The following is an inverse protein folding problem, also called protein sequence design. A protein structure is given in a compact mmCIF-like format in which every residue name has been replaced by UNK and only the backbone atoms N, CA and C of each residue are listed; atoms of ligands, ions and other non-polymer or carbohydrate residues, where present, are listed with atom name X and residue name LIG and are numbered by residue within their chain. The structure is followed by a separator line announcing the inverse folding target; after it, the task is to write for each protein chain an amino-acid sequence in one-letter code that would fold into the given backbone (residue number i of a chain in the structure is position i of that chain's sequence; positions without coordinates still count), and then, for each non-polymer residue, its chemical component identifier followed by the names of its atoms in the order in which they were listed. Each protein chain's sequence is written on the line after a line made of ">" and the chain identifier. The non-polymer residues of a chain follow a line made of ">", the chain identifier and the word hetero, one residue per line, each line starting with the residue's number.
data_IF_520509569909
#
_entry.id   IF_520509569909
#
_cell.length_a   1.000
_cell.length_b   1.000
_cell.length_c   1.000
_cell.angle_alpha   90.00
_cell.angle_beta   90.00
_cell.angle_gamma   90.00
#
_symmetry.space_group_name_H-M   'P 1'
#
loop_
_entity.id
_entity.type
_entity.pdbx_description
1 polymer ?
#
# COMPACT_ATOMS: atom_id res chain seq x y z
N UNK A 1 -16.21 -7.21 -11.16
CA UNK A 1 -15.93 -8.09 -9.99
C UNK A 1 -17.70 -8.73 -10.04
N UNK A 2 -18.05 -8.46 -9.07
CA UNK A 2 -19.21 -8.26 -8.34
C UNK A 2 -20.51 -9.33 -9.48
N UNK A 3 -20.23 -8.78 -10.52
CA UNK A 3 -21.31 -8.96 -11.97
C UNK A 3 -20.47 -10.54 -12.39
N UNK A 4 -19.89 -10.59 -12.02
CA UNK A 4 -19.48 -12.87 -12.79
C UNK A 4 -19.53 -13.47 -11.30
N UNK A 5 -20.74 -12.93 -10.36
CA UNK A 5 -21.53 -14.04 -9.09
C UNK A 5 -20.66 -14.36 -8.24
N UNK A 6 -19.12 -14.35 -8.18
CA UNK A 6 -18.23 -14.79 -7.00
C UNK A 6 -18.91 -14.93 -5.72
N UNK A 7 -18.37 -15.95 -4.98
CA UNK A 7 -19.12 -15.65 -3.49
C UNK A 7 -18.24 -15.01 -2.71
N UNK A 8 -17.05 -14.22 -2.91
CA UNK A 8 -16.38 -13.71 -2.16
C UNK A 8 -15.21 -12.71 -3.20
N UNK A 9 -15.42 -11.50 -2.44
CA UNK A 9 -14.11 -10.35 -3.10
C UNK A 9 -13.43 -9.95 -2.02
N UNK A 10 -11.74 -10.40 -2.02
CA UNK A 10 -10.55 -9.66 -0.94
C UNK A 10 -9.99 -8.48 -1.58
N UNK A 11 -9.96 -7.67 -1.05
CA UNK A 11 -9.40 -6.36 -1.34
C UNK A 11 -8.36 -5.90 -0.97
N UNK A 12 -6.85 -5.26 -1.25
CA UNK A 12 -5.81 -4.97 -0.48
C UNK A 12 -6.00 -3.29 0.30
N UNK A 13 -5.23 -2.85 1.13
CA UNK A 13 -5.40 -2.00 2.02
C UNK A 13 -5.24 -0.42 1.10
N UNK A 14 -5.13 -0.50 -0.25
CA UNK A 14 -5.29 0.57 -0.92
C UNK A 14 -6.80 1.06 -0.83
N UNK A 15 -7.73 -0.32 -1.00
CA UNK A 15 -9.21 -0.09 -1.49
C UNK A 15 -10.04 0.46 0.13
N UNK A 16 -10.73 1.47 -0.41
CA UNK A 16 -11.69 2.12 0.69
C UNK A 16 -12.58 0.78 0.63
N UNK A 17 -12.27 -0.05 2.12
CA UNK A 17 -13.13 -1.00 2.62
C UNK A 17 -15.01 -0.65 2.66
N UNK A 18 -15.12 0.64 2.84
CA UNK A 18 -16.27 0.66 3.00
C UNK A 18 -17.69 1.02 1.61
N UNK A 19 -16.46 1.62 0.92
CA UNK A 19 -17.01 2.11 0.00
C UNK A 19 -17.28 0.80 -1.27
N UNK A 20 -16.24 0.05 -1.28
CA UNK A 20 -16.44 -1.31 -1.63
C UNK A 20 -17.60 -2.36 -1.30
N UNK A 21 -17.51 -2.31 0.31
CA UNK A 21 -18.71 -3.40 0.49
C UNK A 21 -20.31 -2.43 0.11
N UNK A 22 -20.15 -1.34 0.71
CA UNK A 22 -21.58 -0.82 -0.52
C UNK A 22 -22.23 -1.28 -1.73
N UNK A 23 -21.04 -1.44 -2.52
CA UNK A 23 -20.97 -2.20 -3.42
C UNK A 23 -21.55 -4.06 -3.57
N UNK A 24 -20.41 -4.59 -3.34
CA UNK A 24 -20.76 -5.97 -2.59
C UNK A 24 -22.02 -6.23 -2.39
N UNK A 25 -22.54 -5.64 -1.10
CA UNK A 25 -24.19 -5.80 -0.82
C UNK A 25 -25.00 -5.95 -1.38
N UNK A 26 -24.92 -4.98 -2.74
CA UNK A 26 -25.92 -4.59 -3.93
C UNK A 26 -25.89 -6.09 -4.15
N UNK A 27 -24.99 -7.13 -4.54
CA UNK A 27 -24.89 -8.24 -5.27
C UNK A 27 -24.91 -9.55 -3.84
N UNK A 28 -25.47 -9.37 -2.58
CA UNK A 28 -24.53 -10.62 -1.71
C UNK A 28 -23.46 -11.22 -2.07
N UNK A 29 -22.49 -10.54 -2.06
CA UNK A 29 -21.17 -11.14 -2.16
C UNK A 29 -20.55 -10.43 -1.05
N UNK A 30 -19.91 -11.51 -0.24
CA UNK A 30 -18.60 -11.43 0.77
C UNK A 30 -17.30 -11.13 0.57
N UNK A 31 -16.73 -10.07 1.64
CA UNK A 31 -16.00 -8.97 1.07
C UNK A 31 -15.15 -9.10 2.43
N UNK A 32 -13.46 -9.50 2.10
CA UNK A 32 -12.75 -9.59 2.76
C UNK A 32 -11.06 -8.97 3.02
N UNK A 33 -10.85 -8.24 4.08
CA UNK A 33 -9.98 -7.62 3.84
C UNK A 33 -9.86 -6.80 5.03
N UNK A 34 -8.99 -5.07 5.24
CA UNK A 34 -7.86 -5.25 4.20
C UNK A 34 -7.13 -4.34 5.45
N UNK A 35 -6.85 -5.13 6.61
CA UNK A 35 -6.03 -4.54 7.63
C UNK A 35 -4.61 -4.66 7.06
N UNK A 36 -3.70 -3.23 6.88
CA UNK A 36 -2.55 -2.83 6.78
C UNK A 36 -1.42 -4.11 6.96
N UNK A 37 -0.66 -4.11 6.00
CA UNK A 37 0.49 -5.38 6.53
C UNK A 37 1.33 -4.76 6.66
N UNK A 38 1.66 -3.60 6.36
CA UNK A 38 3.14 -3.64 6.67
C UNK A 38 3.45 -2.15 8.10
N UNK A 39 2.60 -1.34 7.73
CA UNK A 39 2.49 0.10 9.22
C UNK A 39 2.10 -0.60 10.01
N UNK A 40 0.77 -1.73 10.32
CA UNK A 40 0.02 -2.16 11.10
C UNK A 40 0.50 -3.36 11.65
N UNK A 41 0.62 -4.23 10.84
CA UNK A 41 1.01 -5.63 11.06
C UNK A 41 2.68 -5.80 11.23
N UNK A 42 2.94 -5.49 10.52
CA UNK A 42 5.12 -5.91 10.52
C UNK A 42 5.68 -4.62 11.67
N UNK A 43 5.13 -3.59 11.36
CA UNK A 43 6.01 -2.62 12.37
C UNK A 43 5.07 -2.19 12.78
N UNK A 44 4.03 -2.11 13.02
CA UNK A 44 3.18 -1.82 14.43
C UNK A 44 3.18 -2.38 15.72
N UNK A 45 2.28 -1.82 16.40
CA UNK A 45 2.38 -2.30 18.03
C UNK A 45 1.41 -3.41 17.96
N UNK A 46 0.93 -3.94 19.14
CA UNK A 46 -0.41 -4.80 19.64
C UNK A 46 -1.63 -3.75 19.49
N UNK A 47 -1.15 -2.75 19.66
CA UNK A 47 -2.44 -1.76 19.84
C UNK A 47 -2.74 -1.24 18.53
N UNK A 48 -1.89 -1.08 17.73
CA UNK A 48 -2.27 -0.51 16.32
C UNK A 48 -2.77 -1.21 15.53
N UNK A 49 -2.60 -2.94 15.78
CA UNK A 49 -2.47 -4.07 15.08
C UNK A 49 -4.92 -4.29 15.85
N UNK A 50 -4.90 -3.75 17.30
CA UNK A 50 -5.90 -4.15 17.39
C UNK A 50 -7.09 -3.00 16.91
N UNK A 51 -6.30 -1.71 16.82
CA UNK A 51 -7.35 -0.53 16.16
C UNK A 51 -7.16 -0.48 14.84
N UNK A 52 -6.51 -1.26 14.25
CA UNK A 52 -6.81 -1.07 12.59
C UNK A 52 -7.92 -2.39 12.63
N UNK A 53 -8.13 -3.10 13.02
CA UNK A 53 -9.24 -4.10 12.82
C UNK A 53 -10.57 -3.78 13.78
N UNK A 54 -10.45 -2.96 14.62
CA UNK A 54 -11.59 -2.15 14.97
C UNK A 54 -12.13 -1.07 14.32
N UNK A 55 -11.00 -0.50 13.78
CA UNK A 55 -11.53 0.57 13.55
C UNK A 55 -12.51 0.17 11.55
N UNK A 56 -11.83 -0.79 11.10
CA UNK A 56 -12.46 -1.73 10.25
C UNK A 56 -14.01 -2.01 10.08
N UNK A 57 -14.07 -3.25 11.52
CA UNK A 57 -14.92 -3.37 12.17
C UNK A 57 -16.16 -2.09 12.14
N UNK A 58 -15.70 -1.53 12.46
CA UNK A 58 -16.73 0.00 13.19
C UNK A 58 -17.12 0.69 11.42
N UNK A 59 -16.62 0.74 10.84
CA UNK A 59 -16.34 1.18 9.12
C UNK A 59 -17.39 0.44 8.40
N UNK A 60 -18.43 -0.44 8.51
CA UNK A 60 -18.79 -1.27 7.82
C UNK A 60 -20.08 -2.42 8.87
N UNK A 61 -21.16 -2.51 8.11
CA UNK A 61 -21.77 -4.00 8.61
C UNK A 61 -20.92 -5.23 8.42
N UNK A 62 -21.74 -5.83 9.52
CA UNK A 62 -20.76 -7.22 9.99
C UNK A 62 -21.35 -8.24 8.88
N UNK A 63 -22.78 -8.10 7.93
CA UNK A 63 -22.83 -9.34 7.21
C UNK A 63 -21.84 -9.27 5.65
N UNK A 64 -21.84 -10.37 5.79
CA UNK A 64 -21.56 -11.31 4.78
C UNK A 64 -19.44 -10.12 4.47
N UNK A 65 -19.15 -10.51 5.88
CA UNK A 65 -17.79 -9.44 5.66
C UNK A 65 -16.45 -10.96 6.26
N UNK A 66 -15.62 -10.49 6.28
CA UNK A 66 -14.11 -11.39 6.88
C UNK A 66 -13.22 -10.52 7.13
N UNK A 67 -12.97 -10.14 7.75
CA UNK A 67 -11.90 -9.08 8.11
C UNK A 67 -10.27 -9.88 7.98
N UNK A 68 -9.44 -9.58 7.32
CA UNK A 68 -8.38 -10.37 6.68
C UNK A 68 -7.28 -9.27 6.84
N UNK A 69 -6.20 -9.58 6.33
CA UNK A 69 -5.15 -8.49 6.15
C UNK A 69 -5.34 -8.22 4.56
N UNK A 70 -4.82 -7.68 3.65
CA UNK A 70 -4.98 -6.76 2.31
C UNK A 70 -4.54 -8.12 1.27
N UNK A 71 -3.05 -8.81 1.66
CA UNK A 71 -2.46 -9.55 1.23
C UNK A 71 -1.58 -10.96 2.02
N UNK A 72 -1.05 -11.20 1.71
CA UNK A 72 -0.01 -12.32 2.22
C UNK A 72 1.18 -11.68 3.69
N UNK A 73 0.85 -12.07 4.83
CA UNK A 73 1.63 -11.55 5.88
C UNK A 73 3.08 -11.86 5.55
N UNK A 74 3.95 -11.20 5.56
CA UNK A 74 5.56 -10.94 5.56
C UNK A 74 5.74 -11.90 6.84
N UNK A 75 6.84 -12.93 6.56
CA UNK A 75 7.79 -14.00 7.55
C UNK A 75 7.95 -12.85 8.45
N UNK A 76 8.40 -11.68 8.57
CA UNK A 76 8.87 -11.26 10.10
C UNK A 76 7.88 -10.80 10.91
N UNK A 77 6.82 -10.69 10.69
CA UNK A 77 5.28 -10.07 11.20
C UNK A 77 5.32 -10.46 12.35
N UNK A 78 5.50 -9.76 13.23
CA UNK A 78 5.57 -10.60 15.33
C UNK A 78 4.18 -11.02 15.47
N UNK A 79 4.54 -12.34 16.06
CA UNK A 79 3.48 -12.97 16.12
C UNK A 79 2.15 -12.73 17.10
N UNK A 80 2.45 -11.67 18.49
CA UNK A 80 2.43 -11.06 18.85
C UNK A 80 1.11 -9.47 18.03
N UNK A 81 1.21 -9.74 17.03
CA UNK A 81 0.46 -8.16 16.64
C UNK A 81 -0.40 -9.14 15.56
N UNK A 82 -0.27 -10.56 15.13
CA UNK A 82 -1.38 -11.70 14.53
C UNK A 82 -2.39 -12.28 15.64
N UNK A 83 -2.08 -12.51 16.84
CA UNK A 83 -2.83 -12.56 18.08
C UNK A 83 -3.27 -11.10 18.41
N UNK A 84 -2.85 -10.41 18.48
CA UNK A 84 -3.93 -8.79 18.98
C UNK A 84 -4.86 -8.41 18.09
N UNK A 85 -4.46 -8.81 16.57
CA UNK A 85 -5.79 -8.78 15.50
C UNK A 85 -7.09 -9.38 15.66
N UNK A 86 -6.56 -11.01 15.94
CA UNK A 86 -7.67 -12.46 16.15
C UNK A 86 -8.13 -11.80 17.78
N UNK A 87 -7.40 -11.52 18.91
CA UNK A 87 -8.58 -11.03 19.71
C UNK A 87 -9.45 -9.69 19.50
N UNK A 88 -9.13 -8.50 18.70
CA UNK A 88 -9.97 -7.76 18.89
C UNK A 88 -11.47 -8.41 17.55
N UNK A 89 -10.84 -9.22 17.28
CA UNK A 89 -12.29 -9.93 16.12
C UNK A 89 -12.85 -10.42 17.13
N UNK A 90 -12.20 -11.57 17.89
CA UNK A 90 -13.15 -12.17 18.81
C UNK A 90 -13.85 -11.84 19.78
N UNK A 91 -13.07 -10.44 20.49
CA UNK A 91 -13.40 -9.57 21.69
C UNK A 91 -13.89 -8.24 21.15
N UNK A 92 -14.55 -7.18 20.25
CA UNK A 92 -14.70 -6.34 20.12
C UNK A 92 -14.75 -5.18 21.23
N UNK A 93 -15.81 -5.20 21.60
CA UNK A 93 -16.08 -4.56 23.09
C UNK A 93 -14.78 -4.12 23.97
N UNK A 94 -14.12 -5.46 24.17
CA UNK A 94 -13.18 -5.26 25.22
C UNK A 94 -12.01 -4.68 24.74
N UNK A 95 -11.77 -4.92 23.39
CA UNK A 95 -10.63 -4.67 22.45
C UNK A 95 -10.86 -2.65 22.41
N UNK A 96 -12.04 -2.00 22.68
CA UNK A 96 -12.23 -1.05 22.42
C UNK A 96 -11.88 0.09 23.60
N UNK A 97 -12.20 -1.32 24.74
CA UNK A 97 -12.21 -0.59 25.68
C UNK A 97 -10.15 -0.03 26.16
N UNK A 98 -9.51 -1.06 25.77
CA UNK A 98 -8.51 -1.11 25.77
C UNK A 98 -7.32 -0.62 24.71
N UNK A 99 -7.70 0.26 24.09
CA UNK A 99 -7.32 1.12 22.66
C UNK A 99 -7.96 2.64 23.19
N UNK A 100 -8.76 3.03 23.75
CA UNK A 100 -9.44 3.92 23.80
C UNK A 100 -8.84 5.78 24.03
N UNK A 101 -7.50 5.30 24.93
CA UNK A 101 -6.87 6.54 24.33
C UNK A 101 -5.37 6.46 23.80
N UNK A 102 -5.34 5.59 22.88
CA UNK A 102 -4.23 5.17 22.04
C UNK A 102 -4.49 5.89 20.44
N UNK A 103 -3.00 6.70 20.21
CA UNK A 103 -3.15 7.29 19.35
C UNK A 103 -1.90 6.72 18.24
N UNK A 104 -2.07 5.97 17.12
CA UNK A 104 -1.14 6.11 15.78
C UNK A 104 0.07 6.81 16.15
N UNK A 105 1.30 6.57 16.33
CA UNK A 105 2.27 7.50 16.18
C UNK A 105 3.39 6.86 14.80
N UNK A 106 3.41 7.55 14.13
CA UNK A 106 4.67 7.42 13.05
C UNK A 106 5.29 8.25 12.98
N UNK A 107 7.08 7.82 13.23
CA UNK A 107 7.69 8.62 13.25
C UNK A 107 8.37 8.97 11.78
N UNK A 108 8.20 10.18 10.85
CA UNK A 108 8.71 10.23 9.90
C UNK A 108 9.84 11.26 9.57
N UNK A 109 10.36 11.62 10.80
CA UNK A 109 11.45 12.31 11.23
C UNK A 109 12.78 12.54 10.08
N UNK A 110 13.34 11.09 9.90
CA UNK A 110 14.96 11.34 9.59
C UNK A 110 14.88 10.84 7.64
N UNK A 111 13.65 11.34 6.81
CA UNK A 111 13.77 10.75 5.61
C UNK A 111 14.36 11.95 5.00
N UNK A 112 15.42 11.56 3.99
CA UNK A 112 16.06 13.43 2.85
C UNK A 112 15.36 13.21 1.67
N UNK A 113 14.65 14.04 1.40
CA UNK A 113 14.33 13.79 -0.06
C UNK A 113 15.22 14.53 -0.65
N UNK A 114 15.59 14.22 -2.15
CA UNK A 114 16.34 14.59 -3.36
C UNK A 114 16.14 15.87 -3.83
N UNK A 115 16.56 16.68 -4.10
CA UNK A 115 16.63 18.52 -4.68
C UNK A 115 16.21 17.67 -6.26
N UNK A 116 14.97 17.36 -6.62
CA UNK A 116 14.68 17.13 -8.20
C UNK A 116 15.07 18.01 -8.96
N UNK A 117 15.10 19.15 -8.54
CA UNK A 117 15.50 20.24 -9.67
C UNK A 117 16.83 20.00 -10.24
N UNK A 118 17.55 19.64 -9.22
CA UNK A 118 19.17 20.00 -9.44
C UNK A 118 20.13 18.67 -9.98
N UNK A 119 19.04 17.61 -10.05
CA UNK A 119 19.67 16.41 -10.24
C UNK A 119 20.31 15.98 -12.19
N UNK A 120 21.53 15.71 -12.17
CA UNK A 120 21.94 15.69 -13.26
C UNK A 120 21.43 14.46 -14.27
N UNK A 121 20.56 13.44 -14.07
CA UNK A 121 19.93 13.02 -14.95
C UNK A 121 18.11 12.75 -13.90
N UNK A 122 17.54 12.53 -14.92
CA UNK A 122 16.20 12.22 -14.42
C UNK A 122 16.08 11.05 -13.70
N UNK A 123 15.25 11.24 -12.38
CA UNK A 123 15.22 10.02 -11.48
C UNK A 123 13.63 9.57 -11.56
N UNK A 124 13.97 8.10 -11.72
CA UNK A 124 12.73 7.16 -11.46
C UNK A 124 12.37 6.65 -10.27
N UNK A 125 11.08 7.00 -9.64
CA UNK A 125 10.82 6.76 -8.14
C UNK A 125 9.82 5.67 -8.33
N UNK A 126 10.06 4.26 -7.71
CA UNK A 126 9.32 3.33 -7.59
C UNK A 126 8.54 3.12 -6.31
N UNK A 127 7.64 3.28 -6.09
CA UNK A 127 7.22 3.22 -4.93
C UNK A 127 6.26 1.95 -5.08
N UNK A 128 6.72 0.35 -4.16
CA UNK A 128 5.97 -0.78 -4.52
C UNK A 128 5.67 -0.99 -2.98
N UNK A 129 4.86 -1.71 -3.20
CA UNK A 129 4.56 -2.58 -2.12
C UNK A 129 5.15 -4.09 -1.80
N UNK A 130 5.13 -4.81 -2.20
CA UNK A 130 6.29 -5.91 -2.57
C UNK A 130 6.32 -6.33 -3.92
N UNK A 131 7.55 -5.87 -4.81
CA UNK A 131 8.03 -6.54 -6.04
C UNK A 131 7.82 -7.72 -6.09
N UNK A 132 8.28 -8.40 -4.93
CA UNK A 132 8.31 -10.09 -5.28
C UNK A 132 7.10 -11.22 -4.71
N UNK A 133 6.00 -10.21 -4.51
CA UNK A 133 4.57 -11.05 -4.15
C UNK A 133 3.35 -10.00 -4.58
N UNK A 134 3.58 -9.06 -4.96
CA UNK A 134 2.31 -8.31 -5.47
C UNK A 134 2.76 -8.24 -7.17
N UNK A 135 1.53 -8.75 -7.23
CA UNK A 135 1.99 -8.50 -9.03
C UNK A 135 1.61 -7.72 -9.92
N UNK A 136 0.73 -6.56 -9.46
CA UNK A 136 0.70 -4.86 -9.96
C UNK A 136 2.41 -4.71 -9.67
N UNK A 137 2.60 -4.74 -8.24
CA UNK A 137 4.48 -3.68 -8.54
C UNK A 137 5.07 -4.75 -9.27
N UNK A 138 5.50 -5.72 -9.36
CA UNK A 138 6.13 -6.65 -10.23
C UNK A 138 6.06 -6.30 -11.24
N UNK A 139 5.17 -5.93 -12.05
CA UNK A 139 4.23 -5.47 -13.45
C UNK A 139 5.20 -4.05 -13.42
N UNK A 140 4.68 -3.04 -12.55
CA UNK A 140 5.61 -1.80 -12.64
C UNK A 140 7.10 -1.76 -12.56
N UNK A 141 7.58 -2.57 -11.83
CA UNK A 141 9.35 -2.23 -12.11
C UNK A 141 9.62 -2.83 -13.16
N UNK A 142 8.84 -4.30 -13.18
CA UNK A 142 9.21 -4.72 -14.93
C UNK A 142 9.54 -3.37 -15.79
N UNK A 143 8.30 -2.67 -16.26
CA UNK A 143 7.86 -1.63 -16.85
C UNK A 143 9.40 -0.72 -16.96
N UNK A 144 9.94 -0.44 -15.94
CA UNK A 144 11.27 0.55 -16.12
C UNK A 144 12.18 -0.48 -16.13
N UNK A 145 12.64 -1.74 -16.21
CA UNK A 145 13.66 -2.77 -15.96
C UNK A 145 13.65 -2.71 -17.53
N UNK A 146 12.79 -3.01 -18.11
CA UNK A 146 12.95 -3.45 -19.07
C UNK A 146 13.26 -2.09 -20.81
N UNK A 147 13.08 -1.34 -19.63
CA UNK A 147 13.74 -0.28 -20.60
C UNK A 147 15.00 0.63 -20.48
N UNK A 148 15.38 0.28 -18.94
CA UNK A 148 16.34 0.94 -18.48
C UNK A 148 17.74 1.17 -19.84
N UNK A 149 18.39 0.19 -19.93
CA UNK A 149 19.45 -0.13 -21.19
C UNK A 149 19.22 1.08 -22.09
N UNK A 150 17.86 1.21 -22.42
CA UNK A 150 17.70 2.61 -23.51
C UNK A 150 17.87 4.00 -22.88
N UNK A 151 17.76 3.99 -21.40
CA UNK A 151 17.66 5.98 -21.09
C UNK A 151 18.48 5.60 -19.73
N UNK A 152 19.30 4.45 -19.29
CA UNK A 152 20.56 4.98 -18.50
C UNK A 152 21.51 5.97 -18.88
N UNK A 153 21.47 6.47 -19.87
CA UNK A 153 22.14 8.42 -20.34
C UNK A 153 21.77 9.04 -19.97
N UNK A 154 20.65 9.17 -19.14
CA UNK A 154 19.64 10.35 -19.31
C UNK A 154 18.65 10.35 -18.22
N UNK A 155 18.37 8.68 -17.40
CA UNK A 155 17.64 8.39 -15.99
C UNK A 155 18.34 7.72 -15.72
N UNK A 156 18.25 7.71 -13.78
CA UNK A 156 18.19 6.49 -13.21
C UNK A 156 17.28 5.91 -12.26
N UNK A 157 17.10 4.86 -11.55
CA UNK A 157 16.19 4.59 -11.47
C UNK A 157 16.06 4.03 -9.56
N UNK A 158 15.34 3.82 -8.83
CA UNK A 158 15.37 3.89 -7.36
C UNK A 158 13.82 3.12 -7.10
N UNK A 159 14.10 2.17 -5.94
CA UNK A 159 12.66 0.97 -6.03
C UNK A 159 13.03 1.36 -3.92
N UNK A 160 11.23 1.76 -3.68
CA UNK A 160 11.58 2.07 -2.28
C UNK A 160 9.67 0.79 -2.13
N UNK A 161 10.41 0.01 -1.14
CA UNK A 161 9.62 -0.90 -0.88
C UNK A 161 8.88 -0.86 0.63
N UNK A 162 7.08 -0.78 0.24
CA UNK A 162 6.72 -0.16 1.49
C UNK A 162 6.41 -1.53 2.59
N UNK A 163 7.79 -2.72 2.90
CA UNK A 163 7.62 -2.93 3.97
C UNK A 163 9.16 -2.36 4.71
N UNK A 164 10.04 -1.69 3.71
CA UNK A 164 10.86 -1.06 4.89
C UNK A 164 10.48 0.36 5.48
N UNK A 165 11.11 0.25 6.65
CA UNK A 165 10.77 1.29 7.62
C UNK A 165 11.19 3.22 7.17
N UNK A 166 12.55 3.10 6.29
CA UNK A 166 12.80 3.85 5.72
C UNK A 166 11.74 4.25 4.55
N UNK A 167 11.47 3.66 3.71
CA UNK A 167 10.36 3.62 2.42
C UNK A 167 9.20 4.06 3.05
N UNK A 168 8.69 3.43 3.74
CA UNK A 168 7.61 4.19 4.59
C UNK A 168 7.40 5.85 4.66
N UNK A 169 8.74 5.80 5.09
CA UNK A 169 8.77 7.12 5.62
C UNK A 169 8.83 8.08 4.52
N UNK A 170 9.74 7.79 3.24
CA UNK A 170 10.04 8.38 2.54
C UNK A 170 8.71 8.34 1.50
N UNK A 171 7.63 7.25 1.18
CA UNK A 171 6.57 6.85 0.95
C UNK A 171 5.32 8.50 1.22
N UNK A 172 5.23 8.66 2.77
CA UNK A 172 4.36 9.24 3.17
C UNK A 172 5.02 10.57 2.96
N UNK A 173 6.34 11.13 3.31
CA UNK A 173 6.87 12.63 3.03
C UNK A 173 6.75 12.66 1.24
N UNK A 174 6.54 12.22 0.49
CA UNK A 174 6.49 12.06 -0.52
C UNK A 174 4.40 12.38 -1.20
N UNK A 175 3.81 12.10 -0.34
CA UNK A 175 2.49 12.22 -0.41
C UNK A 175 1.91 11.53 -1.01
N UNK A 176 2.32 10.09 -0.90
CA UNK A 176 1.81 9.10 -2.15
C UNK A 176 0.58 8.03 -1.09
N UNK A 177 -0.44 8.44 -1.93
CA UNK A 177 -1.38 7.68 -1.28
C UNK A 177 -2.05 6.22 -1.56
N UNK A 178 -1.64 5.59 -3.15
CA UNK A 178 -1.60 4.65 -3.53
C UNK A 178 -0.42 3.91 -3.98
N UNK A 179 -0.28 2.38 -4.06
CA UNK A 179 0.60 1.33 -4.50
C UNK A 179 -0.14 0.82 -5.55
N UNK A 180 0.90 0.21 -6.44
CA UNK A 180 1.85 1.12 -7.07
C UNK A 180 2.15 2.26 -7.60
N UNK A 181 3.25 3.68 -7.41
CA UNK A 181 3.65 4.22 -7.33
C UNK A 181 4.64 4.51 -8.49
N UNK A 182 4.60 5.68 -9.50
CA UNK A 182 5.86 5.39 -10.21
C UNK A 182 5.95 7.09 -10.17
N UNK A 183 7.12 7.71 -9.57
CA UNK A 183 7.05 8.84 -9.60
C UNK A 183 8.49 9.56 -10.49
N UNK A 184 8.31 10.65 -11.57
CA UNK A 184 9.31 11.06 -12.13
C UNK A 184 9.78 12.35 -11.60
N UNK A 185 11.29 12.37 -11.52
CA UNK A 185 11.78 13.92 -10.71
C UNK A 185 10.96 14.11 -9.37
N UNK A 186 10.05 13.47 -8.44
CA UNK A 186 9.16 13.47 -7.92
C UNK A 186 7.69 13.78 -7.70
N UNK A 187 7.63 14.21 -9.23
CA UNK A 187 6.12 13.99 -9.94
C UNK A 187 5.13 13.01 -10.25
N UNK A 188 4.01 12.41 -9.25
CA UNK A 188 3.64 11.18 -9.27
C UNK A 188 2.52 10.88 -10.46
N UNK A 189 3.65 10.56 -11.95
CA UNK A 189 3.03 10.26 -13.22
C UNK A 189 2.47 9.36 -13.28
N UNK A 190 2.30 8.02 -12.63
CA UNK A 190 1.69 6.51 -12.92
C UNK A 190 1.05 5.93 -11.47
N UNK A 191 0.03 6.46 -11.42
CA UNK A 191 -0.47 5.79 -9.87
C UNK A 191 -1.49 4.46 -10.27
N UNK A 192 -1.24 3.48 -9.47
CA UNK A 192 -1.96 2.34 -9.43
C UNK A 192 -2.40 1.92 -11.31
N UNK A 193 -1.37 2.31 -12.05
CA UNK A 193 -0.83 1.76 -13.47
C UNK A 193 -0.23 1.72 -14.26
N UNK A 194 -0.07 0.48 -15.00
CA UNK A 194 1.20 0.22 -15.29
C UNK A 194 1.23 0.77 -16.72
N UNK A 195 2.42 1.95 -17.28
CA UNK A 195 2.79 2.35 -18.99
C UNK A 195 3.12 1.37 -19.80
N UNK A 196 2.57 1.68 -20.62
CA UNK A 196 3.41 1.03 -21.76
C UNK A 196 4.84 1.51 -21.97
N UNK A 197 5.41 1.25 -22.63
CA UNK A 197 7.21 1.73 -22.84
C UNK A 197 7.44 2.65 -23.33
N UNK A 198 6.25 3.33 -24.29
CA UNK A 198 5.90 4.16 -25.19
C UNK A 198 5.69 5.35 -24.37
N UNK A 199 4.74 5.51 -23.42
CA UNK A 199 4.66 6.37 -22.91
C UNK A 199 5.47 6.74 -21.77
N UNK A 200 5.70 5.89 -21.05
CA UNK A 200 7.38 5.61 -20.08
C UNK A 200 8.34 6.69 -20.59
N UNK A 201 8.83 6.34 -22.14
CA UNK A 201 9.96 6.76 -22.49
C UNK A 201 9.78 8.75 -22.86
N UNK A 202 8.24 8.55 -23.32
CA UNK A 202 7.39 10.12 -23.26
C UNK A 202 7.85 10.75 -21.93
N UNK A 203 7.14 10.26 -20.80
CA UNK A 203 7.35 10.98 -19.56
C UNK A 203 9.01 11.68 -19.53
N UNK A 204 9.54 10.58 -19.61
CA UNK A 204 11.08 10.59 -18.77
C UNK A 204 11.72 11.83 -19.54
N UNK A 205 11.32 12.02 -21.33
CA UNK A 205 11.77 12.85 -22.00
C UNK A 205 11.11 14.31 -21.28
N UNK A 206 10.13 14.75 -21.14
CA UNK A 206 9.87 15.75 -20.97
C UNK A 206 10.37 16.11 -19.34
N UNK A 207 11.17 15.40 -18.47
CA UNK A 207 11.74 15.99 -17.82
C UNK A 207 13.31 15.72 -17.78
N UNK A 208 13.57 15.50 -18.80
CA UNK A 208 15.11 15.99 -19.36
C UNK A 208 15.49 17.21 -19.57
N UNK A 209 16.41 17.63 -19.30
CA UNK A 209 17.17 19.18 -19.16
C UNK A 209 17.65 19.27 -20.47
#
# INVERSE_FOLDING_TARGET
>A
MCKMNPDGISVDENVNLAGAKNITDQYNITIGGNIPLTTTMLHGSQEDNMKGVIDLIDSVDHHNLIISPGCDMPYDTPIENTIACAQAVKHPDSTRKLIENYEVVIDDSDVEIPDYENLDKVLIECFLLDPEQCAACTYMLAAVEDIYEEIRDIADYSVYKYFIKDDIARTRKMGIKNLPTMCINGQQEFISIIPSKEELIDAIKKHVK
#
